data_IF_333038075260
#
_entry.id   IF_333038075260
#
_cell.length_a   1.000
_cell.length_b   1.000
_cell.length_c   1.000
_cell.angle_alpha   90.00
_cell.angle_beta   90.00
_cell.angle_gamma   90.00
#
_symmetry.space_group_name_H-M   'P 1'
#
loop_
_entity.id
_entity.type
_entity.pdbx_description
1 polymer ?
#
# COMPACT_ATOMS: atom_id res chain seq x y z
N UNK A 1 -8.92 -18.69 4.00
CA UNK A 1 -7.55 -18.30 3.76
C UNK A 1 -7.58 -17.44 2.06
N UNK A 2 -8.13 -15.81 2.37
CA UNK A 2 -7.98 -15.38 1.40
C UNK A 2 -7.35 -14.12 0.92
N UNK A 3 -6.78 -14.01 1.75
CA UNK A 3 -5.98 -12.49 1.86
C UNK A 3 -4.70 -12.55 1.20
N UNK A 4 -3.84 -13.52 1.26
CA UNK A 4 -2.80 -14.28 0.55
C UNK A 4 -2.61 -14.08 -1.23
N UNK A 5 -4.16 -14.34 -1.20
CA UNK A 5 -3.99 -14.88 -2.76
C UNK A 5 -4.20 -13.81 -3.73
N UNK A 6 -5.04 -12.42 -3.16
CA UNK A 6 -4.97 -11.50 -3.52
C UNK A 6 -4.25 -10.72 -3.22
N UNK A 7 -2.94 -10.76 -2.55
CA UNK A 7 -1.88 -10.14 -2.12
C UNK A 7 -0.87 -10.69 -3.16
N UNK A 8 -0.60 -11.93 -3.29
CA UNK A 8 -0.26 -12.34 -4.68
C UNK A 8 -0.14 -11.81 -5.99
N UNK A 9 -1.86 -11.88 -6.43
CA UNK A 9 -1.89 -10.70 -7.79
C UNK A 9 -0.95 -9.62 -7.75
N UNK A 10 -1.28 -8.91 -6.63
CA UNK A 10 -0.83 -6.99 -6.66
C UNK A 10 0.55 -7.29 -6.84
N UNK A 11 1.10 -8.49 -5.78
CA UNK A 11 2.86 -7.99 -6.31
C UNK A 11 2.97 -8.59 -7.35
N UNK A 12 2.47 -9.26 -8.37
CA UNK A 12 3.00 -10.01 -9.81
C UNK A 12 2.63 -8.83 -10.69
N UNK A 13 2.28 -7.33 -10.47
CA UNK A 13 2.22 -6.33 -11.68
C UNK A 13 3.50 -5.30 -11.22
N UNK A 14 4.38 -5.41 -10.29
CA UNK A 14 6.00 -4.62 -10.05
C UNK A 14 6.60 -6.04 -9.79
N UNK A 15 8.23 -5.27 -10.18
CA UNK A 15 9.28 -5.99 -10.86
C UNK A 15 9.76 -6.94 -9.23
N UNK A 16 9.29 -6.46 -8.26
CA UNK A 16 9.74 -6.58 -6.70
C UNK A 16 8.81 -7.27 -5.56
N UNK A 17 9.41 -8.02 -5.07
CA UNK A 17 8.85 -8.63 -3.60
C UNK A 17 7.89 -7.26 -3.07
N UNK A 18 6.75 -7.53 -2.34
CA UNK A 18 6.36 -6.37 -1.92
C UNK A 18 7.46 -5.74 -0.41
N UNK A 19 7.94 -4.19 -0.46
CA UNK A 19 7.98 -3.80 0.68
C UNK A 19 7.60 -4.43 2.01
N UNK A 20 7.86 -3.87 3.17
CA UNK A 20 7.50 -4.12 4.44
C UNK A 20 6.47 -3.09 5.00
N UNK A 21 6.64 -2.13 3.77
CA UNK A 21 5.50 -1.21 4.21
C UNK A 21 4.33 -1.01 3.75
N UNK A 22 4.40 -1.67 2.15
CA UNK A 22 3.28 -2.08 1.57
C UNK A 22 2.72 -3.59 2.51
N UNK A 23 2.85 -4.46 2.65
CA UNK A 23 2.54 -5.29 3.55
C UNK A 23 1.68 -4.61 4.67
N UNK A 24 2.22 -3.89 5.42
CA UNK A 24 1.52 -2.99 6.82
C UNK A 24 0.44 -2.74 6.29
N UNK A 25 0.51 -1.40 5.38
CA UNK A 25 -0.48 -1.02 4.72
C UNK A 25 -1.72 -1.90 4.31
N UNK A 26 -1.85 -3.31 3.54
CA UNK A 26 -2.72 -3.67 3.25
C UNK A 26 -3.27 -4.54 4.59
N UNK A 27 -2.28 -4.72 5.40
CA UNK A 27 -2.74 -5.49 6.47
C UNK A 27 -3.56 -4.55 7.68
N UNK A 28 -3.38 -3.46 7.64
CA UNK A 28 -4.05 -2.03 8.15
C UNK A 28 -5.35 -1.71 7.36
N UNK A 29 -5.20 -1.78 6.00
CA UNK A 29 -6.81 -2.05 5.35
C UNK A 29 -7.55 -3.80 5.24
N UNK A 30 -7.04 -4.43 6.50
CA UNK A 30 -7.75 -5.35 6.84
C UNK A 30 -7.73 -6.63 5.64
N UNK A 31 -6.77 -6.77 4.73
CA UNK A 31 -6.49 -7.18 3.22
C UNK A 31 -7.25 -6.36 2.28
N UNK A 32 -7.60 -5.65 2.74
CA UNK A 32 -8.42 -4.66 0.96
C UNK A 32 -7.07 -3.94 0.63
N UNK A 33 -6.76 -4.60 -0.61
CA UNK A 33 -6.01 -4.54 -1.42
C UNK A 33 -6.24 -3.12 -2.29
N UNK A 34 -7.32 -3.06 -2.55
CA UNK A 34 -7.99 -1.75 -3.55
C UNK A 34 -7.87 -0.54 -2.78
N UNK A 35 -8.20 -1.02 -1.38
CA UNK A 35 -8.06 0.20 -0.64
C UNK A 35 -6.51 0.65 -0.06
N UNK A 36 -5.65 -0.14 -0.63
CA UNK A 36 -4.19 -0.06 -0.51
C UNK A 36 -3.84 1.07 -1.29
N UNK A 37 -4.11 0.26 -2.52
CA UNK A 37 -3.75 0.99 -3.58
C UNK A 37 -3.92 2.56 -4.31
N UNK A 38 -5.38 2.67 -3.63
CA UNK A 38 -6.24 3.84 -3.21
C UNK A 38 -4.90 4.64 -2.98
N UNK A 39 -4.95 4.81 -1.46
CA UNK A 39 -4.48 5.34 -0.32
C UNK A 39 -2.93 5.86 -1.14
N UNK A 40 -2.49 4.64 -2.09
CA UNK A 40 -0.72 4.88 -2.40
C UNK A 40 -0.71 5.52 -3.69
N UNK A 41 -2.04 5.78 -4.00
CA UNK A 41 -2.30 6.45 -5.90
C UNK A 41 -2.25 7.97 -5.07
N UNK A 42 -2.99 7.81 -4.43
CA UNK A 42 -3.78 9.17 -3.55
C UNK A 42 -2.37 10.09 -3.23
N UNK A 43 -1.13 9.08 -2.32
CA UNK A 43 0.33 10.20 -1.85
C UNK A 43 0.98 9.81 -3.13
N UNK A 44 0.99 9.08 -3.93
CA UNK A 44 1.80 9.58 -5.14
C UNK A 44 1.18 10.59 -6.22
N UNK A 45 0.51 10.93 -6.47
CA UNK A 45 -0.36 11.98 -6.84
C UNK A 45 -0.38 13.43 -6.54
N UNK A 46 -0.18 13.26 -5.04
CA UNK A 46 0.12 14.14 -4.31
C UNK A 46 1.50 14.45 -3.91
N UNK A 47 2.90 13.59 -4.08
CA UNK A 47 3.90 13.51 -4.27
C UNK A 47 4.48 12.77 -5.25
N UNK A 48 4.65 13.26 -7.12
CA UNK A 48 4.50 11.79 -8.25
C UNK A 48 6.20 11.71 -7.52
N UNK A 49 7.34 12.66 -7.24
CA UNK A 49 8.88 12.02 -6.88
C UNK A 49 8.82 11.30 -6.25
N UNK A 50 8.13 10.44 -5.05
CA UNK A 50 8.19 10.01 -4.01
C UNK A 50 8.18 8.44 -4.73
N UNK A 51 9.05 7.45 -4.04
CA UNK A 51 9.01 5.99 -3.91
C UNK A 51 7.22 5.51 -3.70
N UNK A 52 7.22 4.54 -4.45
CA UNK A 52 5.98 3.78 -3.54
C UNK A 52 5.82 3.12 -2.37
N UNK A 53 7.70 2.50 -1.63
CA UNK A 53 7.52 2.55 -0.61
C UNK A 53 7.20 3.90 0.35
N UNK A 54 7.62 5.10 0.00
CA UNK A 54 7.72 5.90 0.95
C UNK A 54 5.96 6.64 0.81
N UNK A 55 5.14 6.22 -0.57
CA UNK A 55 4.08 6.42 -0.71
C UNK A 55 3.22 5.42 0.48
N UNK A 56 3.54 4.66 0.76
CA UNK A 56 3.08 3.26 1.77
C UNK A 56 3.01 4.13 2.85
N UNK A 57 4.46 4.43 3.38
CA UNK A 57 5.03 5.03 4.69
C UNK A 57 3.99 6.49 5.07
N UNK A 58 3.90 7.68 3.93
CA UNK A 58 3.25 8.94 4.33
C UNK A 58 1.71 8.20 4.09
N UNK A 59 1.09 7.47 3.39
CA UNK A 59 -0.26 6.91 3.72
C UNK A 59 -0.66 6.05 5.18
N UNK A 60 0.03 5.42 5.42
CA UNK A 60 0.22 5.18 7.05
C UNK A 60 0.48 5.90 7.99
N UNK A 61 1.23 6.81 8.03
CA UNK A 61 1.39 7.92 8.48
C UNK A 61 -0.18 9.17 8.85
N UNK A 62 -0.40 9.26 7.84
CA UNK A 62 -1.49 9.95 7.43
C UNK A 62 -2.62 9.49 8.11
N UNK A 63 -3.05 7.91 8.11
CA UNK A 63 -3.99 7.48 8.85
C UNK A 63 -3.88 6.99 10.32
N UNK A 64 -2.49 7.52 10.53
CA UNK A 64 -2.62 7.21 12.03
C UNK A 64 -3.03 8.61 12.69
N UNK A 65 -2.58 9.61 11.54
CA UNK A 65 -3.09 11.05 12.34
C UNK A 65 -4.09 11.67 12.33
N UNK A 66 -5.26 10.98 11.32
CA UNK A 66 -6.69 11.41 11.05
C UNK A 66 -7.43 10.61 12.34
N UNK A 67 -6.72 9.90 13.69
CA UNK A 67 -7.28 9.73 14.48
C UNK A 67 -7.28 9.88 15.83
#
# INVERSE_FOLDING_TARGET
MGILKALTGWFRKGPARPSEAEQRLVYRCAGDVEQAERLINLELSRRPQISRATACDAAMDRWNRDR
#
